data_IF_005901486857
#
_entry.id   IF_005901486857
#
_cell.length_a   1.000
_cell.length_b   1.000
_cell.length_c   1.000
_cell.angle_alpha   90.00
_cell.angle_beta   90.00
_cell.angle_gamma   90.00
#
_symmetry.space_group_name_H-M   'P 1'
#
loop_
_entity.id
_entity.type
_entity.pdbx_description
1 polymer ?
#
# COMPACT_ATOMS: atom_id res chain seq x y z
N UNK A 1 -0.75 -19.47 24.10
CA UNK A 1 -0.21 -17.96 23.04
C UNK A 1 0.74 -18.13 22.11
N UNK A 2 0.52 -17.73 21.37
CA UNK A 2 0.97 -17.79 20.11
C UNK A 2 2.41 -17.01 19.66
N UNK A 3 3.15 -17.07 18.63
CA UNK A 3 4.44 -15.86 18.56
C UNK A 3 3.15 -14.17 17.33
N UNK A 4 2.50 -14.83 16.84
CA UNK A 4 1.83 -13.84 16.29
C UNK A 4 1.32 -12.97 17.46
N UNK A 5 0.44 -13.21 18.37
CA UNK A 5 0.04 -12.15 18.78
C UNK A 5 1.16 -11.55 20.06
N UNK A 6 2.29 -12.08 20.28
CA UNK A 6 3.42 -11.41 21.15
C UNK A 6 4.09 -10.58 19.52
N UNK A 7 4.11 -10.90 18.35
CA UNK A 7 4.59 -9.70 17.83
C UNK A 7 3.71 -8.82 17.79
N UNK A 8 2.76 -8.59 17.68
CA UNK A 8 1.90 -7.76 17.40
C UNK A 8 2.03 -6.36 18.57
N UNK A 9 1.83 -7.41 19.78
CA UNK A 9 1.86 -6.25 20.90
C UNK A 9 3.14 -5.74 20.82
N UNK A 10 4.54 -6.04 20.19
CA UNK A 10 5.62 -5.50 20.28
C UNK A 10 5.43 -4.69 19.65
N UNK A 11 4.72 -4.88 18.16
CA UNK A 11 4.73 -3.81 17.29
C UNK A 11 4.14 -2.77 18.04
N UNK A 12 3.01 -3.16 18.40
CA UNK A 12 1.94 -1.61 18.72
C UNK A 12 3.01 -0.86 19.60
N UNK A 13 3.61 -1.54 20.35
CA UNK A 13 4.31 -0.64 21.65
C UNK A 13 5.50 0.20 21.19
N UNK A 14 5.80 -0.53 20.21
CA UNK A 14 7.40 0.20 19.72
C UNK A 14 7.19 0.94 18.19
N UNK A 15 6.01 0.91 18.19
CA UNK A 15 6.36 1.25 16.53
C UNK A 15 5.65 2.90 16.79
N UNK A 16 5.82 3.66 15.91
CA UNK A 16 5.40 5.23 15.77
C UNK A 16 4.92 5.34 14.03
N UNK A 17 4.34 5.83 13.75
CA UNK A 17 3.94 6.38 12.46
C UNK A 17 4.63 7.42 12.06
N UNK A 18 5.47 7.42 10.82
CA UNK A 18 6.67 8.78 10.73
C UNK A 18 6.21 9.32 9.09
N UNK A 19 5.43 8.11 8.47
CA UNK A 19 4.83 9.09 7.03
C UNK A 19 3.56 8.26 6.73
N UNK A 20 2.78 8.63 6.26
CA UNK A 20 1.64 7.55 5.82
C UNK A 20 1.38 7.86 4.12
N UNK A 21 1.34 7.61 3.22
CA UNK A 21 0.45 7.43 1.85
C UNK A 21 -0.80 6.62 2.11
N UNK A 22 -1.37 6.99 1.00
CA UNK A 22 -2.71 6.36 0.64
C UNK A 22 -2.90 6.42 -0.67
N UNK A 23 -3.21 5.57 -1.04
CA UNK A 23 -3.60 5.23 -3.12
C UNK A 23 -4.65 4.84 -3.00
N UNK A 24 -5.94 5.46 -3.76
CA UNK A 24 -7.23 4.90 -4.35
C UNK A 24 -7.00 4.07 -5.24
N UNK A 25 -7.52 2.97 -5.36
CA UNK A 25 -7.59 2.34 -7.08
C UNK A 25 -8.99 1.69 -7.00
N UNK A 26 -9.83 2.09 -7.25
CA UNK A 26 -11.32 1.76 -7.65
C UNK A 26 -11.67 1.20 -6.19
N UNK A 27 -12.49 -0.37 -5.94
CA UNK A 27 -12.71 -0.85 -4.43
C UNK A 27 -11.52 -0.85 -3.85
N UNK A 28 -10.27 -0.65 -4.12
CA UNK A 28 -9.03 -1.15 -3.08
C UNK A 28 -8.41 0.54 -2.70
N UNK A 29 -7.71 0.33 -1.81
CA UNK A 29 -7.24 1.33 -1.11
C UNK A 29 -5.96 0.84 -0.87
N UNK A 30 -4.40 1.53 -1.02
CA UNK A 30 -3.46 0.69 -0.48
C UNK A 30 -2.65 1.83 0.27
N UNK A 31 -2.21 1.36 1.63
CA UNK A 31 -1.85 2.18 2.04
C UNK A 31 -0.21 1.66 2.40
N UNK A 32 0.57 2.70 2.64
CA UNK A 32 1.95 2.47 2.60
C UNK A 32 2.53 3.42 4.01
N UNK A 33 2.56 2.62 4.91
CA UNK A 33 2.88 3.20 5.94
C UNK A 33 4.24 3.39 7.02
N UNK A 34 5.18 4.43 6.94
CA UNK A 34 6.54 4.08 7.58
C UNK A 34 6.37 4.35 8.79
N UNK A 35 7.02 3.23 9.74
CA UNK A 35 7.17 3.20 10.94
C UNK A 35 8.60 3.20 11.62
N UNK A 36 8.97 3.78 12.71
CA UNK A 36 9.92 3.44 13.41
C UNK A 36 9.92 2.64 14.71
N UNK A 37 10.90 1.90 15.00
CA UNK A 37 10.96 1.13 15.89
C UNK A 37 11.88 2.03 17.04
N UNK A 38 11.78 1.39 18.46
CA UNK A 38 11.83 2.05 19.19
C UNK A 38 13.74 2.32 19.14
N UNK A 39 14.33 1.46 18.58
CA UNK A 39 15.81 1.43 18.22
C UNK A 39 15.99 2.50 17.19
N UNK A 40 14.97 3.32 16.80
CA UNK A 40 15.08 4.07 15.33
C UNK A 40 15.18 3.70 14.16
N UNK A 41 14.94 2.42 13.89
CA UNK A 41 14.63 1.79 12.28
C UNK A 41 13.53 2.16 12.07
N UNK A 42 13.63 2.08 10.85
CA UNK A 42 11.95 2.60 9.89
C UNK A 42 11.65 0.91 9.12
N UNK A 43 10.51 0.62 9.43
CA UNK A 43 9.95 -0.25 8.61
C UNK A 43 8.40 -0.05 7.85
N UNK A 44 8.33 -0.61 6.70
CA UNK A 44 7.16 -0.41 5.99
C UNK A 44 5.85 -1.08 5.85
N UNK A 45 5.10 -0.92 6.47
CA UNK A 45 3.77 -1.32 5.85
C UNK A 45 2.88 -0.86 5.00
N UNK A 46 2.69 -1.83 3.80
CA UNK A 46 1.68 -2.00 2.85
C UNK A 46 0.59 -2.97 3.21
N UNK A 47 -0.61 -1.89 3.25
CA UNK A 47 -1.95 -2.38 3.60
C UNK A 47 -2.76 -2.51 2.23
N UNK A 48 -3.36 -3.14 1.80
CA UNK A 48 -4.24 -3.64 0.74
C UNK A 48 -5.46 -3.60 1.41
N UNK A 49 -6.87 -2.86 1.27
CA UNK A 49 -7.92 -2.67 1.77
C UNK A 49 -8.85 -2.82 0.56
N UNK A 50 -9.61 -3.52 0.43
CA UNK A 50 -10.55 -4.11 -0.47
C UNK A 50 -12.33 -3.73 0.03
N UNK A 51 -12.97 -2.83 -0.33
CA UNK A 51 -14.08 -2.82 0.47
C UNK A 51 -15.47 -4.00 -0.73
N UNK A 52 -15.94 -4.44 0.48
CA UNK A 52 -16.78 -5.86 -0.28
C UNK A 52 -18.38 -5.29 0.32
N UNK A 53 -19.35 -5.30 -0.54
CA UNK A 53 -20.96 -5.08 -0.51
C UNK A 53 -21.60 -6.39 0.43
N UNK A 54 -22.16 -6.35 1.01
CA UNK A 54 -22.52 -7.70 1.47
C UNK A 54 -24.15 -8.11 1.33
N UNK A 55 -24.43 -9.10 1.14
CA UNK A 55 -26.03 -9.32 0.59
C UNK A 55 -27.18 -8.65 1.04
N UNK A 56 -26.61 -8.21 2.56
CA UNK A 56 -28.12 -7.08 3.26
C UNK A 56 -27.37 -5.52 2.94
N UNK A 57 -26.89 -5.57 2.20
CA UNK A 57 -26.71 -4.22 1.87
C UNK A 57 -25.44 -3.39 2.55
N UNK A 58 -24.58 -4.46 3.69
CA UNK A 58 -23.47 -3.75 4.53
C UNK A 58 -22.41 -3.41 4.06
N UNK A 59 -21.55 -2.94 4.69
CA UNK A 59 -20.04 -2.52 3.60
C UNK A 59 -19.23 -3.23 4.93
N UNK A 60 -17.96 -4.33 4.28
CA UNK A 60 -17.45 -4.91 4.61
C UNK A 60 -15.81 -4.15 4.21
N UNK A 61 -14.68 -4.73 4.75
CA UNK A 61 -13.39 -4.70 4.25
C UNK A 61 -12.40 -5.78 4.44
N UNK A 62 -12.20 -5.87 3.22
CA UNK A 62 -11.00 -7.09 3.44
C UNK A 62 -9.53 -6.61 3.59
N UNK A 63 -8.66 -6.77 4.73
CA UNK A 63 -7.52 -5.97 4.91
C UNK A 63 -6.72 -7.03 4.57
N UNK A 64 -5.55 -6.97 3.78
CA UNK A 64 -4.14 -8.09 4.08
C UNK A 64 -2.78 -6.65 4.09
N UNK A 65 -2.13 -7.20 5.12
CA UNK A 65 -1.15 -6.39 5.09
C UNK A 65 0.67 -7.11 5.00
N UNK A 66 1.43 -6.41 4.18
CA UNK A 66 2.83 -7.20 3.89
C UNK A 66 3.72 -6.13 5.05
N UNK A 67 4.63 -6.36 6.08
CA UNK A 67 5.69 -5.79 6.51
C UNK A 67 6.83 -6.41 5.75
N UNK A 68 7.86 -4.68 5.74
CA UNK A 68 9.14 -4.44 5.11
C UNK A 68 9.97 -4.41 5.34
N UNK A 69 10.67 -4.86 5.38
CA UNK A 69 11.80 -4.46 6.63
C UNK A 69 13.44 -3.90 5.52
N UNK A 70 13.90 -3.31 6.14
CA UNK A 70 15.25 -2.07 5.82
C UNK A 70 15.93 -3.29 4.66
N UNK A 71 16.07 -4.52 5.05
CA UNK A 71 17.05 -4.81 4.40
C UNK A 71 16.51 -5.60 2.99
N UNK A 72 14.79 -5.67 2.97
CA UNK A 72 14.46 -6.03 1.61
C UNK A 72 14.07 -4.86 1.00
N UNK A 73 14.28 -3.29 1.27
CA UNK A 73 13.29 -2.50 0.59
C UNK A 73 13.59 -2.27 -0.58
N UNK A 74 14.92 -2.00 -0.60
CA UNK A 74 15.16 -2.02 -2.30
C UNK A 74 14.83 -3.09 -3.31
N UNK A 75 15.16 -4.43 -2.83
CA UNK A 75 14.71 -5.66 -3.59
C UNK A 75 13.48 -6.01 -3.71
N UNK A 76 12.71 -5.54 -2.50
CA UNK A 76 10.95 -5.40 -3.12
C UNK A 76 10.67 -4.92 -4.38
N UNK A 77 11.37 -2.96 -3.98
CA UNK A 77 10.87 -1.93 -4.78
C UNK A 77 11.66 -2.67 -6.67
N UNK A 78 12.71 -2.65 -6.29
CA UNK A 78 13.41 -2.99 -7.55
C UNK A 78 12.06 -4.13 -8.21
N UNK A 79 12.23 -5.66 -7.66
CA UNK A 79 11.42 -6.10 -7.86
C UNK A 79 10.38 -6.08 -8.65
N UNK A 80 9.36 -5.09 -8.15
CA UNK A 80 7.99 -4.62 -8.34
C UNK A 80 8.30 -3.97 -9.75
N UNK A 81 9.29 -2.98 -9.65
CA UNK A 81 9.56 -2.28 -10.90
C UNK A 81 9.92 -3.02 -12.28
N UNK A 82 10.80 -3.66 -11.85
CA UNK A 82 10.88 -4.93 -13.08
C UNK A 82 9.63 -4.95 -13.65
N UNK A 83 8.63 -6.05 -12.91
CA UNK A 83 7.77 -6.78 -13.29
C UNK A 83 6.63 -6.17 -14.14
N UNK A 84 6.43 -4.85 -13.63
CA UNK A 84 5.47 -3.66 -13.92
C UNK A 84 6.06 -2.91 -15.84
N UNK A 85 7.18 -3.07 -15.34
CA UNK A 85 8.17 -2.51 -17.10
C UNK A 85 7.86 -3.91 -18.22
N UNK A 86 7.88 -4.94 -17.09
CA UNK A 86 7.41 -6.56 -18.49
C UNK A 86 6.04 -6.19 -18.57
N UNK A 87 4.91 -5.55 -17.87
CA UNK A 87 3.78 -5.80 -18.28
C UNK A 87 3.75 -4.69 -19.30
N UNK A 88 4.29 -3.47 -19.09
CA UNK A 88 4.34 -1.99 -19.81
C UNK A 88 4.50 -2.45 -21.12
N UNK A 89 5.96 -3.41 -21.30
CA UNK A 89 6.63 -3.82 -22.34
C UNK A 89 5.62 -4.91 -23.62
N UNK A 90 4.81 -5.54 -22.93
CA UNK A 90 4.29 -7.01 -23.59
C UNK A 90 2.64 -6.34 -23.79
N UNK A 91 1.90 -5.26 -22.98
CA UNK A 91 0.59 -5.19 -22.70
C UNK A 91 0.54 -3.45 -22.75
N UNK A 92 1.32 -2.65 -23.79
CA UNK A 92 1.36 -1.46 -23.41
C UNK A 92 -0.25 -0.55 -23.85
N UNK A 93 -0.94 -1.25 -24.09
CA UNK A 93 -2.45 -0.85 -24.04
C UNK A 93 -3.12 -0.64 -22.84
N UNK A 94 -2.72 -1.26 -21.81
CA UNK A 94 -2.85 -1.11 -20.08
C UNK A 94 -2.84 0.27 -19.79
N UNK A 95 -2.33 0.71 -20.31
CA UNK A 95 -1.13 2.11 -19.66
C UNK A 95 -1.61 3.37 -20.35
N UNK A 96 -1.72 2.88 -21.49
CA UNK A 96 -2.02 3.90 -22.72
C UNK A 96 -3.57 4.82 -22.30
N UNK A 97 -4.58 4.06 -22.36
CA UNK A 97 -5.67 4.50 -21.81
C UNK A 97 -6.15 5.21 -20.40
N UNK A 98 -5.19 3.77 -19.66
CA UNK A 98 -5.54 4.58 -18.17
C UNK A 98 -4.50 5.88 -17.56
N UNK A 99 -3.34 5.72 -18.62
CA UNK A 99 -2.32 6.55 -17.96
C UNK A 99 -3.21 8.47 -18.37
N UNK A 100 -3.97 8.29 -19.63
CA UNK A 100 -5.30 9.50 -19.24
C UNK A 100 -5.77 9.77 -18.39
N UNK A 101 -6.66 8.85 -18.02
CA UNK A 101 -7.77 8.99 -17.19
C UNK A 101 -7.01 9.05 -15.74
N UNK A 102 -5.91 8.66 -15.38
CA UNK A 102 -4.89 8.96 -14.40
C UNK A 102 -4.15 10.39 -14.15
N UNK A 103 -4.05 10.86 -15.39
CA UNK A 103 -3.64 11.99 -15.37
C UNK A 103 -4.52 12.96 -15.16
N UNK A 104 -6.05 12.81 -15.15
CA UNK A 104 -6.87 13.64 -15.02
C UNK A 104 -7.45 13.72 -13.41
N UNK A 105 -7.00 12.76 -13.28
CA UNK A 105 -7.45 12.30 -11.66
C UNK A 105 -6.24 12.60 -10.97
N UNK A 106 -5.22 12.32 -10.66
CA UNK A 106 -4.34 13.20 -10.91
C UNK A 106 -3.63 15.12 -10.65
N UNK A 107 -4.27 15.36 -11.52
CA UNK A 107 -4.41 16.52 -11.46
C UNK A 107 -5.55 16.93 -10.41
N UNK A 108 -6.58 16.62 -10.20
CA UNK A 108 -7.68 16.92 -9.39
C UNK A 108 -7.10 16.62 -7.64
N UNK A 109 -6.32 15.58 -7.76
CA UNK A 109 -5.80 15.34 -6.13
C UNK A 109 -4.97 16.29 -6.24
N UNK A 110 -3.96 16.76 -6.79
CA UNK A 110 -3.36 17.67 -6.84
C UNK A 110 -3.88 19.29 -6.48
N UNK A 111 -4.82 19.39 -7.10
CA UNK A 111 -5.60 20.40 -6.66
C UNK A 111 -6.23 20.65 -5.05
N UNK A 112 -7.08 19.54 -4.72
CA UNK A 112 -7.09 18.89 -3.78
C UNK A 112 -6.58 19.28 -2.53
N UNK A 113 -5.43 18.99 -2.79
CA UNK A 113 -3.97 18.67 -1.81
C UNK A 113 -3.27 20.43 -1.50
N UNK A 114 -3.83 21.12 -2.40
CA UNK A 114 -3.11 22.27 -2.56
C UNK A 114 -4.45 23.51 -1.51
#
# INVERSE_FOLDING_TARGET
>A
MNTFDFSRNVEAEASEEVYSKSIRAGHRTYFFDVKSTRGGDYYLTITESRRKLGKDGSTAYDKHKIYLYKEDFEKFHNGLEEVVNYIKVHKPEFFESRSAEESAMSIDEEFDKL
#
